data_IF_285634303945
#
_entry.id   IF_285634303945
#
_cell.length_a   1.000
_cell.length_b   1.000
_cell.length_c   1.000
_cell.angle_alpha   90.00
_cell.angle_beta   90.00
_cell.angle_gamma   90.00
#
_symmetry.space_group_name_H-M   'P 1'
#
loop_
_entity.id
_entity.type
_entity.pdbx_description
1 polymer ?
#
# COMPACT_ATOMS: atom_id res chain seq x y z
N UNK A 1 -14.96 -43.83 3.94
CA UNK A 1 -13.69 -43.97 3.69
C UNK A 1 -13.21 -42.43 4.09
N UNK A 2 -12.46 -42.82 5.06
CA UNK A 2 -11.59 -41.61 5.72
C UNK A 2 -10.23 -41.71 5.24
N UNK A 3 -9.30 -40.24 4.80
CA UNK A 3 -7.65 -40.30 4.48
C UNK A 3 -7.70 -39.17 5.59
N UNK A 4 -6.48 -39.04 6.42
CA UNK A 4 -5.83 -37.95 7.49
C UNK A 4 -5.03 -37.56 6.77
N UNK A 5 -4.31 -36.59 6.94
CA UNK A 5 -3.05 -35.53 6.46
C UNK A 5 -2.83 -35.32 7.50
N UNK A 6 -2.36 -35.98 8.59
CA UNK A 6 -0.79 -35.56 9.95
C UNK A 6 -0.20 -34.43 9.38
N UNK A 7 0.22 -33.21 10.74
CA UNK A 7 1.13 -32.31 10.75
C UNK A 7 2.47 -32.28 10.08
N UNK A 8 2.67 -30.62 10.48
CA UNK A 8 3.94 -30.78 11.22
C UNK A 8 3.94 -29.53 12.10
N UNK A 9 3.84 -29.88 13.41
CA UNK A 9 4.55 -28.79 14.04
C UNK A 9 6.01 -28.49 14.01
N UNK A 10 6.42 -27.39 13.59
CA UNK A 10 7.95 -27.63 13.89
C UNK A 10 8.57 -26.15 15.27
N UNK A 11 8.16 -26.82 16.58
CA UNK A 11 8.93 -26.16 18.03
C UNK A 11 9.95 -25.84 17.33
N UNK A 12 10.73 -24.12 17.21
CA UNK A 12 11.92 -24.13 17.27
C UNK A 12 12.32 -22.78 17.93
N UNK A 13 12.64 -23.01 19.86
CA UNK A 13 13.26 -22.58 20.58
C UNK A 13 14.40 -22.34 20.42
N UNK A 14 15.05 -21.46 20.31
CA UNK A 14 16.53 -20.88 20.32
C UNK A 14 16.91 -19.33 21.05
N UNK A 15 17.01 -19.24 22.17
CA UNK A 15 17.32 -18.56 22.96
C UNK A 15 18.88 -18.29 22.64
N UNK A 16 19.27 -16.96 22.63
CA UNK A 16 20.75 -16.66 22.58
C UNK A 16 20.62 -15.32 22.94
N UNK A 17 21.27 -15.07 23.94
CA UNK A 17 22.08 -13.43 24.03
C UNK A 17 23.10 -13.61 24.12
N UNK A 18 23.81 -12.81 23.62
CA UNK A 18 25.79 -12.01 24.05
C UNK A 18 25.67 -10.51 23.07
N UNK A 19 26.07 -9.79 23.48
CA UNK A 19 26.25 -8.20 23.42
C UNK A 19 27.40 -8.03 22.66
N UNK A 20 27.41 -6.68 22.20
CA UNK A 20 28.48 -5.64 21.99
C UNK A 20 28.90 -5.24 21.02
N UNK A 21 28.43 -3.90 20.25
CA UNK A 21 29.16 -3.21 19.80
C UNK A 21 29.53 -2.95 18.57
N UNK A 22 29.15 -1.88 17.99
CA UNK A 22 29.70 -0.92 16.49
C UNK A 22 30.14 -1.59 14.99
N UNK A 23 29.30 -1.42 14.21
CA UNK A 23 29.63 -0.78 12.83
C UNK A 23 29.12 -0.85 11.84
N UNK A 24 29.14 -0.06 10.70
CA UNK A 24 28.84 -0.15 9.45
C UNK A 24 27.22 -0.61 8.77
N UNK A 25 26.61 0.64 7.93
CA UNK A 25 25.77 0.60 7.39
C UNK A 25 24.98 -0.35 7.19
N UNK A 26 24.34 -1.34 7.59
CA UNK A 26 23.96 -2.40 7.08
C UNK A 26 23.08 -1.84 6.31
N UNK A 27 22.78 -3.12 4.43
CA UNK A 27 21.87 -2.82 3.73
C UNK A 27 20.51 -3.37 4.14
N UNK A 28 19.92 -2.13 4.31
CA UNK A 28 18.74 -2.14 4.75
C UNK A 28 17.63 -3.24 3.49
N UNK A 29 16.82 -4.33 4.39
CA UNK A 29 16.31 -5.13 3.65
C UNK A 29 15.90 -5.57 2.34
N UNK A 30 16.71 -5.24 1.34
CA UNK A 30 16.14 -4.50 0.08
C UNK A 30 15.15 -4.83 -0.69
N UNK A 31 14.57 -6.37 -0.10
CA UNK A 31 14.35 -7.28 -0.92
C UNK A 31 12.59 -7.43 -0.04
N UNK A 32 11.18 -7.22 -0.51
CA UNK A 32 10.24 -6.96 -0.28
C UNK A 32 9.59 -8.29 -0.33
N UNK A 33 9.47 -9.60 0.83
CA UNK A 33 9.04 -10.93 0.42
C UNK A 33 7.92 -10.93 0.68
N UNK A 34 7.02 -9.95 1.47
CA UNK A 34 5.57 -9.45 1.70
C UNK A 34 5.41 -8.40 1.51
N UNK A 35 4.42 -7.96 0.65
CA UNK A 35 3.71 -6.76 0.16
C UNK A 35 3.32 -6.08 1.72
N UNK A 36 3.88 -4.86 1.79
CA UNK A 36 3.29 -3.71 2.95
C UNK A 36 2.13 -3.68 2.59
N UNK A 37 1.59 -4.28 3.75
CA UNK A 37 0.06 -3.74 3.78
C UNK A 37 -0.90 -2.40 3.95
N UNK A 38 0.13 -1.44 4.48
CA UNK A 38 -0.30 -0.16 4.59
C UNK A 38 0.05 0.44 2.82
N UNK A 39 0.73 -0.24 2.31
CA UNK A 39 1.06 0.04 0.75
C UNK A 39 -0.06 -0.13 0.13
N UNK A 40 -0.96 -0.80 0.54
CA UNK A 40 -2.56 -1.26 -0.36
C UNK A 40 -3.43 -0.49 -0.42
N UNK A 41 -4.12 0.12 -1.45
CA UNK A 41 -4.93 0.66 -1.77
C UNK A 41 -6.30 0.06 -0.79
N UNK A 42 -7.29 0.85 0.46
CA UNK A 42 -8.41 0.32 0.62
C UNK A 42 -9.65 0.52 -0.31
N UNK A 43 -10.37 -0.55 -0.71
CA UNK A 43 -11.49 -0.51 -1.98
C UNK A 43 -12.54 0.63 -1.32
N UNK A 44 -12.47 1.26 -0.13
CA UNK A 44 -13.51 1.95 -0.08
C UNK A 44 -12.98 3.81 -0.45
N UNK A 45 -11.64 3.74 -0.31
CA UNK A 45 -10.44 4.73 -0.70
C UNK A 45 -10.77 4.99 -2.61
N UNK A 46 -10.27 3.83 -2.66
CA UNK A 46 -10.53 3.51 -4.30
C UNK A 46 -12.10 4.18 -4.93
N UNK A 47 -13.01 3.68 -4.37
CA UNK A 47 -13.75 4.02 -4.52
C UNK A 47 -14.84 5.22 -4.68
N UNK A 48 -14.51 5.78 -3.50
CA UNK A 48 -14.59 7.33 -2.81
C UNK A 48 -13.80 8.31 -4.00
N UNK A 49 -12.60 8.38 -4.38
CA UNK A 49 -12.11 8.58 -4.84
C UNK A 49 -12.26 8.86 -6.73
N UNK A 50 -12.92 7.56 -7.08
CA UNK A 50 -13.30 7.39 -8.10
C UNK A 50 -14.65 8.15 -8.33
N UNK A 51 -15.68 7.73 -7.73
CA UNK A 51 -16.63 8.42 -7.63
C UNK A 51 -16.96 10.03 -7.45
N UNK A 52 -15.88 10.47 -6.51
CA UNK A 52 -15.39 11.93 -6.35
C UNK A 52 -15.44 12.56 -7.75
N UNK A 53 -14.05 11.82 -8.73
CA UNK A 53 -13.37 12.96 -9.45
C UNK A 53 -14.75 12.69 -10.53
N UNK A 54 -15.22 11.49 -11.22
CA UNK A 54 -16.17 11.32 -11.90
C UNK A 54 -17.46 12.38 -11.67
N UNK A 55 -17.74 12.64 -10.78
CA UNK A 55 -18.97 13.37 -10.56
C UNK A 55 -18.38 15.13 -10.49
N UNK A 56 -17.25 15.62 -10.29
CA UNK A 56 -16.91 16.35 -10.48
C UNK A 56 -16.92 17.09 -11.93
N UNK A 57 -15.76 15.75 -12.76
CA UNK A 57 -15.58 16.37 -14.04
C UNK A 57 -16.49 16.39 -15.16
N UNK A 58 -17.75 15.20 -14.55
CA UNK A 58 -18.65 14.52 -15.64
C UNK A 58 -20.22 15.30 -15.72
N UNK A 59 -19.82 16.39 -13.80
CA UNK A 59 -21.21 17.04 -14.05
C UNK A 59 -21.99 18.62 -15.19
N UNK A 60 -20.63 18.45 -15.96
CA UNK A 60 -20.77 19.51 -16.42
C UNK A 60 -20.55 19.36 -18.00
N UNK A 61 -20.13 18.17 -18.36
CA UNK A 61 -19.37 17.41 -19.85
C UNK A 61 -20.92 16.77 -20.53
N UNK A 62 -20.63 17.21 -21.82
CA UNK A 62 -21.97 16.79 -22.89
C UNK A 62 -21.00 15.74 -23.48
N UNK A 63 -21.80 14.33 -23.87
CA UNK A 63 -20.87 13.27 -24.52
C UNK A 63 -20.35 14.04 -26.34
N UNK A 64 -19.47 14.36 -26.60
CA UNK A 64 -18.84 14.40 -27.74
C UNK A 64 -17.47 12.94 -28.21
N UNK A 65 -18.30 12.17 -29.24
CA UNK A 65 -17.38 11.30 -29.92
C UNK A 65 -15.46 11.68 -29.85
N UNK A 66 -15.50 12.98 -30.40
CA UNK A 66 -13.98 13.20 -30.51
C UNK A 66 -13.23 13.38 -29.64
N UNK A 67 -14.02 14.25 -28.44
CA UNK A 67 -13.56 15.06 -27.22
C UNK A 67 -13.43 13.80 -26.08
N UNK A 68 -14.38 12.60 -25.89
CA UNK A 68 -14.32 11.08 -25.11
C UNK A 68 -13.24 10.53 -24.87
N UNK A 69 -12.35 10.48 -25.88
CA UNK A 69 -11.07 9.04 -25.73
C UNK A 69 -10.24 10.43 -24.94
N UNK A 70 -10.07 11.19 -25.09
CA UNK A 70 -8.67 12.31 -24.38
C UNK A 70 -9.82 12.50 -23.12
N UNK A 71 -10.78 12.83 -23.03
CA UNK A 71 -11.54 13.02 -21.68
C UNK A 71 -11.29 11.94 -20.74
N UNK A 72 -11.55 10.52 -21.09
CA UNK A 72 -11.22 9.39 -20.46
C UNK A 72 -9.65 9.21 -20.48
N UNK A 73 -9.04 9.31 -21.08
CA UNK A 73 -7.19 9.49 -20.51
C UNK A 73 -7.12 9.99 -19.56
N UNK A 74 -7.92 11.48 -19.35
CA UNK A 74 -7.30 12.87 -18.02
C UNK A 74 -7.84 12.08 -17.07
N UNK A 75 -9.07 11.65 -16.89
CA UNK A 75 -9.97 10.86 -15.87
C UNK A 75 -9.20 10.04 -15.39
N UNK A 76 -8.57 9.27 -16.54
CA UNK A 76 -7.91 7.89 -15.50
C UNK A 76 -6.53 8.25 -14.84
N UNK A 77 -5.90 9.16 -15.68
CA UNK A 77 -4.44 9.52 -15.12
C UNK A 77 -4.73 10.45 -13.82
N UNK A 78 -5.88 11.08 -13.71
CA UNK A 78 -6.03 12.22 -12.37
C UNK A 78 -6.33 10.99 -11.19
N UNK A 79 -7.24 10.14 -11.70
CA UNK A 79 -7.65 9.09 -10.40
C UNK A 79 -6.48 8.40 -10.04
N UNK A 80 -5.48 7.97 -10.99
CA UNK A 80 -4.27 7.20 -10.69
C UNK A 80 -3.52 8.46 -10.07
N UNK A 81 -3.40 9.49 -9.84
CA UNK A 81 -2.19 10.34 -9.59
C UNK A 81 -3.03 10.60 -8.28
N UNK A 82 -4.09 11.05 -8.11
CA UNK A 82 -4.86 11.18 -6.53
C UNK A 82 -4.57 10.05 -5.75
N UNK A 83 -4.67 8.88 -6.19
CA UNK A 83 -4.72 7.70 -5.52
C UNK A 83 -2.96 7.41 -5.06
N UNK A 84 -2.64 7.53 -6.14
CA UNK A 84 -1.17 7.73 -5.73
C UNK A 84 -0.30 8.64 -4.65
N UNK A 85 -0.46 9.88 -4.63
CA UNK A 85 -0.77 11.00 -3.91
C UNK A 85 -0.93 10.54 -2.01
N UNK A 86 -2.30 10.05 -2.22
CA UNK A 86 -2.97 9.40 -1.06
C UNK A 86 -1.70 8.06 -0.48
N UNK A 87 -1.26 7.42 -1.00
CA UNK A 87 -0.46 6.27 -0.84
C UNK A 87 0.67 6.90 -0.17
N UNK A 88 1.34 7.93 -1.42
CA UNK A 88 2.62 8.79 -0.54
C UNK A 88 2.42 9.36 0.78
N UNK A 89 1.18 9.95 1.16
CA UNK A 89 1.05 10.28 2.09
C UNK A 89 0.71 9.39 3.46
N UNK A 90 0.07 8.33 3.32
CA UNK A 90 -0.28 7.18 4.00
C UNK A 90 1.25 6.76 4.65
N UNK A 91 1.90 6.28 3.52
CA UNK A 91 3.46 6.21 3.58
C UNK A 91 4.14 6.88 4.87
N UNK A 92 4.23 8.06 4.35
CA UNK A 92 5.27 9.21 5.21
C UNK A 92 4.30 9.20 6.58
N UNK A 93 2.49 9.37 6.42
CA UNK A 93 2.60 9.33 8.24
C UNK A 93 2.80 8.37 8.88
N UNK A 94 2.78 6.88 8.82
CA UNK A 94 3.10 5.67 9.40
C UNK A 94 4.71 5.63 9.60
N UNK A 95 5.44 6.09 8.89
CA UNK A 95 6.82 5.85 9.26
C UNK A 95 7.05 6.83 11.09
N UNK A 96 6.53 8.14 10.69
CA UNK A 96 6.79 8.89 12.17
C UNK A 96 6.03 8.21 13.17
N UNK A 97 4.92 8.19 12.72
CA UNK A 97 3.95 7.42 13.81
C UNK A 97 4.72 6.07 14.35
N UNK A 98 5.68 5.11 13.91
CA UNK A 98 6.06 3.87 14.04
C UNK A 98 7.49 4.20 14.70
N UNK A 99 8.07 5.08 14.29
CA UNK A 99 9.49 5.72 14.62
C UNK A 99 9.27 6.07 16.16
N UNK A 100 8.05 6.98 16.72
CA UNK A 100 7.65 7.20 18.21
C UNK A 100 7.55 6.57 19.04
N UNK A 101 6.83 5.47 18.42
CA UNK A 101 6.59 4.00 19.36
C UNK A 101 7.09 3.25 19.77
N UNK A 102 8.94 3.38 18.47
CA UNK A 102 9.53 2.55 19.26
C UNK A 102 11.15 2.78 20.37
N UNK A 103 10.62 4.27 20.45
CA UNK A 103 11.77 5.66 21.01
C UNK A 103 10.98 5.59 22.05
N UNK A 104 9.78 5.18 23.07
CA UNK A 104 9.15 4.98 24.59
C UNK A 104 9.22 4.21 25.16
#
# INVERSE_FOLDING_TARGET
>A
MAVSFRGLSLSAHSEGLSEVDKNSGEPENTYILRPIFQQRFRPSVVKDCIHTVLKEELASAEYSPDEMPQLTKRLSEMIKDKLKAWLLAVSGMQTRTTTLTMFS
#
